data_IF_283177786444
#
_entry.id   IF_283177786444
#
_cell.length_a   1.000
_cell.length_b   1.000
_cell.length_c   1.000
_cell.angle_alpha   90.00
_cell.angle_beta   90.00
_cell.angle_gamma   90.00
#
_symmetry.space_group_name_H-M   'P 1'
#
loop_
_entity.id
_entity.type
_entity.pdbx_description
1 polymer ?
#
# COMPACT_ATOMS: atom_id res chain seq x y z
N UNK A 1 -12.06 -14.12 -5.13
CA UNK A 1 -10.79 -14.24 -4.50
C UNK A 1 -10.74 -14.17 -2.99
N UNK A 2 -10.56 -15.20 -2.04
CA UNK A 2 -10.20 -14.90 -0.43
C UNK A 2 -9.16 -13.81 -0.10
N UNK A 3 -9.65 -12.96 0.55
CA UNK A 3 -8.96 -11.62 0.67
C UNK A 3 -8.15 -12.02 1.84
N UNK A 4 -7.45 -13.02 2.32
CA UNK A 4 -6.34 -13.17 3.01
C UNK A 4 -5.17 -13.33 1.61
N UNK A 5 -5.70 -13.88 0.80
CA UNK A 5 -4.98 -14.85 -0.57
C UNK A 5 -4.51 -13.11 -1.06
N UNK A 6 -5.62 -12.62 -1.26
CA UNK A 6 -5.43 -11.47 -1.98
C UNK A 6 -4.16 -10.24 -0.94
N UNK A 7 -4.19 -10.34 0.12
CA UNK A 7 -3.17 -9.72 0.94
C UNK A 7 -1.85 -10.46 1.13
N UNK A 8 -1.66 -11.81 0.97
CA UNK A 8 -0.86 -12.49 0.86
C UNK A 8 0.69 -12.32 -0.28
N UNK A 9 -0.49 -11.99 -1.71
CA UNK A 9 0.07 -11.42 -2.49
C UNK A 9 0.65 -10.03 -2.55
N UNK A 10 -0.11 -9.67 -1.93
CA UNK A 10 0.30 -8.35 -2.01
C UNK A 10 1.44 -7.79 -0.90
N UNK A 11 1.82 -8.93 -0.09
CA UNK A 11 2.83 -8.85 0.78
C UNK A 11 4.63 -9.68 0.08
N UNK A 12 4.11 -10.71 -0.97
CA UNK A 12 5.10 -10.93 -1.36
C UNK A 12 5.74 -9.77 -2.55
N UNK A 13 5.10 -9.46 -3.19
CA UNK A 13 5.40 -8.20 -3.93
C UNK A 13 6.17 -6.97 -3.64
N UNK A 14 5.77 -7.05 -2.06
CA UNK A 14 6.27 -6.09 -1.13
C UNK A 14 7.39 -6.46 -0.86
N UNK A 15 7.25 -7.83 -0.37
CA UNK A 15 8.65 -8.66 -0.19
C UNK A 15 10.03 -8.61 -1.17
N UNK A 16 9.28 -8.51 -2.53
CA UNK A 16 9.87 -9.12 -3.85
C UNK A 16 10.73 -7.49 -4.11
N UNK A 17 10.03 -5.97 -3.79
CA UNK A 17 10.68 -5.43 -3.90
C UNK A 17 11.53 -4.74 -2.46
N UNK A 18 11.56 -5.18 -1.84
CA UNK A 18 12.46 -5.09 -0.75
C UNK A 18 11.38 -3.91 0.38
N UNK A 19 10.47 -4.62 0.20
CA UNK A 19 9.41 -3.21 1.47
C UNK A 19 8.93 -3.77 2.36
N UNK A 20 9.45 -3.07 3.48
CA UNK A 20 9.06 -3.87 4.92
C UNK A 20 7.81 -3.25 5.34
N UNK A 21 6.86 -4.26 5.43
CA UNK A 21 5.25 -4.05 5.78
C UNK A 21 5.21 -4.13 7.72
N UNK A 22 4.85 -3.26 8.25
CA UNK A 22 4.27 -3.06 9.73
C UNK A 22 3.22 -2.47 9.91
N UNK A 23 2.64 -3.10 10.89
CA UNK A 23 1.23 -2.56 11.50
C UNK A 23 1.88 -1.78 12.73
N UNK A 24 0.91 -0.78 12.45
CA UNK A 24 1.16 0.20 13.40
C UNK A 24 0.07 1.26 14.06
N UNK A 25 -0.35 1.30 15.45
CA UNK A 25 -1.49 1.70 15.92
C UNK A 25 -1.51 3.48 15.32
N UNK A 26 -1.71 3.81 14.06
CA UNK A 26 -1.84 5.36 13.32
C UNK A 26 -3.34 5.52 13.71
N UNK A 27 -3.25 7.28 13.61
CA UNK A 27 -4.64 7.45 14.58
C UNK A 27 -5.11 8.22 13.66
N UNK A 28 -4.54 9.21 12.34
CA UNK A 28 -4.71 10.28 11.76
C UNK A 28 -4.98 9.82 9.87
N UNK A 29 -3.85 8.72 9.91
CA UNK A 29 -3.48 7.35 8.55
C UNK A 29 -3.88 6.39 8.66
N UNK A 30 -4.43 6.00 7.43
CA UNK A 30 -4.60 4.18 7.35
C UNK A 30 -3.47 3.85 6.89
N UNK A 31 -2.11 4.19 6.00
CA UNK A 31 -0.77 3.84 5.62
C UNK A 31 -0.37 5.22 5.62
N UNK A 32 0.91 4.85 5.62
CA UNK A 32 2.17 5.44 5.38
C UNK A 32 3.44 5.21 4.92
N UNK A 33 4.16 5.82 3.42
CA UNK A 33 4.87 5.11 3.28
C UNK A 33 6.38 6.19 3.15
N UNK A 34 7.58 5.99 3.78
CA UNK A 34 8.60 6.28 4.43
C UNK A 34 9.92 5.33 3.44
N UNK A 35 10.32 5.70 2.59
CA UNK A 35 11.94 5.30 1.81
C UNK A 35 10.96 4.14 1.69
N UNK A 36 11.78 2.85 2.59
CA UNK A 36 11.72 1.70 1.82
C UNK A 36 10.53 0.80 3.40
N UNK A 37 9.85 1.50 3.96
CA UNK A 37 8.76 0.83 4.56
C UNK A 37 7.39 1.75 4.26
N UNK A 38 7.07 0.51 4.56
CA UNK A 38 5.08 1.06 4.90
C UNK A 38 4.11 0.35 6.16
N UNK A 39 3.64 1.48 6.62
CA UNK A 39 2.88 1.50 8.18
C UNK A 39 1.57 1.26 7.12
N UNK A 40 0.93 0.29 8.18
CA UNK A 40 -0.66 0.31 8.11
C UNK A 40 -1.20 0.55 9.14
N UNK A 41 -2.16 1.23 9.43
CA UNK A 41 -3.13 1.27 10.53
C UNK A 41 -3.59 -0.52 11.00
N UNK A 42 -3.52 -0.82 12.71
CA UNK A 42 -3.62 -2.12 12.74
C UNK A 42 -4.65 -2.28 13.42
N UNK A 43 -6.19 -1.00 13.21
CA UNK A 43 -7.82 -1.27 13.31
C UNK A 43 -8.38 -1.49 12.53
N UNK A 44 -8.02 -2.06 11.57
CA UNK A 44 -8.30 -1.79 10.30
C UNK A 44 -9.20 -3.36 10.02
N UNK A 45 -10.51 -3.75 9.04
CA UNK A 45 -10.71 -5.00 8.23
C UNK A 45 -9.57 -5.50 7.10
N UNK A 46 -9.61 -6.79 6.86
CA UNK A 46 -8.68 -7.30 5.95
C UNK A 46 -8.94 -6.59 4.43
N UNK A 47 -10.32 -6.16 4.14
CA UNK A 47 -10.13 -5.41 3.46
C UNK A 47 -9.64 -4.11 2.94
N UNK A 48 -9.84 -3.37 3.93
CA UNK A 48 -9.30 -1.68 4.13
C UNK A 48 -7.70 -2.13 4.33
N UNK A 49 -6.80 -3.07 5.15
CA UNK A 49 -5.84 -3.38 4.87
C UNK A 49 -5.30 -3.45 3.29
N UNK A 50 -5.79 -4.47 2.66
CA UNK A 50 -5.88 -4.99 0.91
C UNK A 50 -5.48 -3.64 0.07
N UNK A 51 -6.37 -2.89 0.38
CA UNK A 51 -6.53 -1.39 -0.40
C UNK A 51 -5.79 -0.44 0.23
N UNK A 52 -5.15 -0.41 1.63
CA UNK A 52 -4.49 0.11 1.80
C UNK A 52 -3.05 0.05 1.64
N UNK A 53 -3.00 -0.77 2.05
CA UNK A 53 -1.54 -1.96 1.18
C UNK A 53 -1.16 -1.78 -0.06
N UNK A 54 -1.89 -1.55 -1.00
CA UNK A 54 -2.25 -1.57 -2.60
C UNK A 54 -1.92 0.22 -2.62
N UNK A 55 -2.64 0.76 -2.31
CA UNK A 55 -2.29 2.17 -2.22
C UNK A 55 -0.77 2.71 -2.38
N UNK A 56 0.00 2.17 -0.65
CA UNK A 56 1.02 2.18 -0.58
C UNK A 56 2.43 1.74 -1.29
N UNK A 57 1.89 0.63 -2.20
CA UNK A 57 2.74 -0.34 -2.68
C UNK A 57 2.72 0.15 -4.01
N UNK A 58 1.54 0.99 -4.45
CA UNK A 58 1.38 1.84 -5.80
C UNK A 58 2.66 3.02 -5.91
N UNK A 59 1.99 3.95 -4.36
CA UNK A 59 3.09 4.90 -4.05
C UNK A 59 4.59 4.48 -4.30
N UNK A 60 5.12 3.64 -3.68
CA UNK A 60 6.43 2.91 -3.77
C UNK A 60 6.64 3.04 -5.18
N UNK A 61 5.71 2.24 -6.14
CA UNK A 61 6.32 1.96 -7.27
C UNK A 61 6.71 3.13 -8.03
N UNK A 62 5.66 4.44 -8.08
CA UNK A 62 5.10 5.33 -8.97
C UNK A 62 6.40 6.47 -8.66
N UNK A 63 6.44 6.62 -7.30
CA UNK A 63 7.31 7.96 -6.57
C UNK A 63 8.42 7.21 -5.95
N UNK A 64 9.15 5.88 -6.18
CA UNK A 64 10.37 6.06 -5.48
C UNK A 64 11.47 6.81 -5.17
N UNK A 65 11.62 7.41 -5.82
CA UNK A 65 12.83 8.40 -6.08
C UNK A 65 12.18 9.76 -5.67
N UNK A 66 10.97 9.94 -5.02
CA UNK A 66 10.94 11.23 -4.58
C UNK A 66 10.66 11.01 -3.13
N UNK A 67 10.98 9.81 -2.18
CA UNK A 67 11.72 9.88 -1.16
C UNK A 67 9.88 9.99 -0.31
N UNK A 68 10.16 10.40 1.01
CA UNK A 68 8.98 10.60 1.54
C UNK A 68 7.52 11.44 1.33
N UNK A 69 6.86 10.93 0.91
CA UNK A 69 5.74 11.13 -0.01
C UNK A 69 4.07 10.78 0.84
N UNK A 70 4.36 11.37 2.30
CA UNK A 70 3.29 11.24 3.12
C UNK A 70 2.14 12.46 2.86
N UNK A 71 3.11 13.42 2.34
CA UNK A 71 2.19 14.63 1.86
C UNK A 71 2.12 14.67 0.30
N UNK A 72 1.79 14.00 -0.42
CA UNK A 72 1.60 13.68 -1.80
C UNK A 72 0.06 14.65 -2.32
N UNK A 73 1.15 15.11 -3.60
CA UNK A 73 -0.03 15.94 -4.73
C UNK A 73 -1.19 15.14 -4.53
N UNK A 74 -2.38 16.01 -5.23
CA UNK A 74 -3.45 15.16 -6.16
C UNK A 74 -3.28 14.28 -7.31
N UNK A 75 -2.22 14.70 -7.83
CA UNK A 75 -2.14 14.10 -9.22
C UNK A 75 -1.07 12.51 -8.19
N UNK A 76 -0.67 12.44 -7.71
CA UNK A 76 0.63 11.55 -7.17
C UNK A 76 -1.11 10.69 -6.79
N UNK A 77 -1.56 10.91 -5.39
CA UNK A 77 -3.05 10.28 -4.95
C UNK A 77 -3.41 9.55 -6.15
N UNK A 78 -4.02 10.62 -7.50
CA UNK A 78 -5.16 10.20 -8.75
C UNK A 78 -3.77 8.61 -8.90
N UNK A 79 -2.41 8.84 -9.11
CA UNK A 79 -1.82 8.02 -9.99
C UNK A 79 -1.82 6.38 -9.42
N UNK A 80 -1.76 7.11 -7.85
CA UNK A 80 -1.41 5.42 -7.13
C UNK A 80 -2.98 5.02 -6.79
N UNK A 81 -3.95 6.01 -6.78
CA UNK A 81 -4.96 4.93 -6.93
C UNK A 81 -5.62 4.14 -7.78
N UNK A 82 -4.91 4.40 -9.02
CA UNK A 82 -5.57 4.11 -9.97
C UNK A 82 -4.72 2.39 -10.38
N UNK A 83 -3.43 3.08 -9.70
CA UNK A 83 -2.26 1.75 -9.75
C UNK A 83 -2.68 0.41 -8.56
N UNK A 84 -3.12 0.88 -7.61
CA UNK A 84 -3.86 0.29 -6.63
C UNK A 84 -4.99 -0.55 -7.32
N UNK A 85 -5.79 0.28 -7.66
CA UNK A 85 -6.80 -0.39 -8.21
C UNK A 85 -6.53 -2.02 -9.31
N UNK A 86 -5.42 -1.67 -10.07
CA UNK A 86 -4.69 -2.72 -10.75
C UNK A 86 -4.19 -3.62 -10.50
N UNK A 87 -3.20 -3.45 -8.79
CA UNK A 87 -2.38 -4.52 -8.12
C UNK A 87 -3.72 -5.07 -7.64
N UNK A 88 -5.11 -4.42 -7.02
CA UNK A 88 -5.69 -5.36 -6.27
C UNK A 88 -6.84 -6.63 -7.47
N UNK A 89 -6.83 -5.45 -8.72
CA UNK A 89 -7.53 -6.65 -9.52
C UNK A 89 -6.43 -7.83 -9.88
N UNK A 90 -4.96 -7.59 -9.82
CA UNK A 90 -3.85 -8.47 -10.48
C UNK A 90 -3.97 -9.29 -9.42
N UNK A 91 -4.25 -9.77 -8.17
CA UNK A 91 -4.00 -9.93 -6.80
C UNK A 91 -4.98 -10.69 -6.63
N UNK A 92 -6.51 -10.45 -7.41
CA UNK A 92 -7.80 -11.36 -7.26
C UNK A 92 -8.50 -10.67 -6.46
N UNK A 93 -8.65 -9.46 -6.44
CA UNK A 93 -9.55 -9.11 -5.65
C UNK A 93 -11.02 -8.64 -6.08
#
# INVERSE_FOLDING_TARGET
MDKGKVFERLMLLARKNSLQVQFLPLQVHCGILCNDRIGIANNMSIEQINHTLAHELAHAYLHYDKGDITESTGDYEEQAERTAKMLLDFAGA
#
